data_IF_165194429815
#
_entry.id   IF_165194429815
#
_cell.length_a   1.000
_cell.length_b   1.000
_cell.length_c   1.000
_cell.angle_alpha   90.00
_cell.angle_beta   90.00
_cell.angle_gamma   90.00
#
_symmetry.space_group_name_H-M   'P 1'
#
loop_
_entity.id
_entity.type
_entity.pdbx_description
1 polymer ?
#
# COMPACT_ATOMS: atom_id res chain seq x y z
N UNK A 1 -1.46 -16.31 -1.89
CA UNK A 1 -1.34 -15.13 -1.54
C UNK A 1 -1.78 -13.91 -2.34
N UNK A 2 -2.57 -12.95 -2.16
CA UNK A 2 -2.95 -11.93 -3.05
C UNK A 2 -2.40 -10.66 -3.02
N UNK A 3 -1.56 -10.30 -4.42
CA UNK A 3 -0.94 -9.48 -4.28
C UNK A 3 -1.50 -7.82 -4.45
N UNK A 4 -1.92 -6.72 -3.95
CA UNK A 4 -2.99 -5.51 -4.40
C UNK A 4 -1.91 -4.65 -5.27
N UNK A 5 -2.06 -4.07 -5.90
CA UNK A 5 -1.64 -2.85 -6.74
C UNK A 5 -1.59 -2.03 -5.67
N UNK A 6 -1.04 -0.60 -5.89
CA UNK A 6 -1.55 0.60 -4.71
C UNK A 6 -2.91 0.95 -5.54
N UNK A 7 -3.55 0.98 -6.79
CA UNK A 7 -4.48 1.06 -7.07
C UNK A 7 -5.58 0.58 -7.06
N UNK A 8 -5.44 -0.75 -6.67
CA UNK A 8 -6.90 -1.64 -5.67
C UNK A 8 -6.15 -1.42 -3.99
N UNK A 9 -5.31 -1.12 -3.69
CA UNK A 9 -5.14 -1.21 -2.45
C UNK A 9 -6.12 0.39 -2.01
N UNK A 10 -5.97 1.52 -2.62
CA UNK A 10 -6.65 2.73 -2.86
C UNK A 10 -8.04 2.55 -2.54
N UNK A 11 -8.39 1.61 -3.42
CA UNK A 11 -9.91 1.27 -3.57
C UNK A 11 -10.48 0.51 -2.30
N UNK A 12 -9.46 -0.37 -1.79
CA UNK A 12 -10.20 -1.04 -1.08
C UNK A 12 -10.08 -0.77 0.62
N UNK A 13 -9.07 0.51 1.00
CA UNK A 13 -9.11 1.33 2.07
C UNK A 13 -9.79 2.42 2.12
N UNK A 14 -10.14 3.08 0.54
CA UNK A 14 -11.03 4.24 0.68
C UNK A 14 -9.96 5.74 1.27
N UNK A 15 -8.79 4.98 0.68
CA UNK A 15 -7.73 6.08 0.72
C UNK A 15 -7.29 6.51 -1.08
N UNK A 16 -6.83 7.80 -0.88
CA UNK A 16 -6.37 8.18 -1.88
C UNK A 16 -4.98 7.37 -2.93
N UNK A 17 -4.36 7.08 -3.97
CA UNK A 17 -2.94 6.82 -4.71
C UNK A 17 -2.00 7.49 -3.47
N UNK A 18 -2.29 8.95 -3.49
CA UNK A 18 -1.79 9.70 -3.47
C UNK A 18 -1.04 10.03 -1.72
N UNK A 19 -2.12 9.26 -0.93
CA UNK A 19 -2.34 9.17 0.31
C UNK A 19 -0.72 7.96 0.91
N UNK A 20 -1.56 7.16 -0.45
CA UNK A 20 -0.17 5.94 0.05
C UNK A 20 0.85 5.70 -0.84
N UNK A 21 1.20 6.75 -1.73
CA UNK A 21 2.19 7.56 -1.63
C UNK A 21 3.39 8.35 -1.05
N UNK A 22 2.59 9.13 -0.15
CA UNK A 22 2.78 10.13 0.98
C UNK A 22 3.54 8.63 2.26
N UNK A 23 2.59 7.79 2.25
CA UNK A 23 3.04 7.22 3.31
C UNK A 23 4.33 6.05 3.11
N UNK A 24 4.36 5.87 1.89
CA UNK A 24 5.84 4.95 1.19
C UNK A 24 6.83 6.05 1.71
N UNK A 25 7.31 7.53 1.12
CA UNK A 25 7.42 8.58 0.99
C UNK A 25 8.17 8.72 2.67
N UNK A 26 7.61 9.22 3.39
CA UNK A 26 8.16 9.28 4.66
C UNK A 26 7.94 7.57 5.44
N UNK A 27 7.88 6.56 4.98
CA UNK A 27 8.33 5.59 5.48
C UNK A 27 7.15 4.36 6.47
N UNK A 28 6.14 5.81 6.54
CA UNK A 28 4.72 5.02 7.33
C UNK A 28 4.36 3.63 6.38
N UNK A 29 4.16 3.13 5.67
CA UNK A 29 4.11 2.35 4.77
C UNK A 29 4.42 2.11 3.71
N UNK A 30 5.63 0.95 4.25
CA UNK A 30 6.46 0.22 2.83
C UNK A 30 5.59 -0.81 1.71
N UNK A 31 5.62 -0.93 0.47
CA UNK A 31 5.45 -1.92 0.10
C UNK A 31 5.96 -3.32 0.31
N UNK A 32 5.47 -4.43 -0.04
CA UNK A 32 5.65 -5.76 0.17
C UNK A 32 6.80 -5.77 -0.48
N UNK A 33 6.48 -5.41 -2.28
CA UNK A 33 7.31 -6.22 -3.76
C UNK A 33 7.12 -4.93 -3.99
N UNK A 34 8.41 -4.77 -4.52
CA UNK A 34 8.41 -3.71 -5.80
C UNK A 34 9.25 -4.97 -7.01
N UNK A 35 8.20 -4.80 -7.92
CA UNK A 35 8.41 -5.38 -9.33
C UNK A 35 9.86 -4.76 -9.97
N UNK A 36 10.71 -5.11 -11.07
CA UNK A 36 11.56 -4.63 -11.61
C UNK A 36 11.19 -3.46 -12.58
N UNK A 37 9.65 -3.28 -12.80
CA UNK A 37 9.53 -2.41 -13.53
C UNK A 37 8.95 -0.89 -12.62
N UNK A 38 9.25 -0.71 -11.44
CA UNK A 38 9.10 -0.17 -10.38
C UNK A 38 7.81 -0.08 -9.74
N UNK A 39 6.44 -1.14 -10.10
CA UNK A 39 5.37 -1.40 -9.89
C UNK A 39 5.55 -2.02 -8.14
N UNK A 40 4.90 -0.90 -7.58
CA UNK A 40 4.37 -1.45 -6.25
C UNK A 40 3.50 -2.42 -5.62
N UNK A 41 3.93 -3.73 -4.91
CA UNK A 41 2.77 -4.14 -4.18
C UNK A 41 2.59 -4.53 -3.04
N UNK A 42 1.25 -4.68 -2.40
CA UNK A 42 1.25 -4.88 -1.26
C UNK A 42 0.25 -6.34 -0.82
N UNK A 43 0.55 -6.69 0.02
CA UNK A 43 -0.21 -8.17 0.51
C UNK A 43 -0.52 -8.14 1.66
N UNK A 44 -1.14 -8.91 2.19
CA UNK A 44 -2.33 -8.66 3.39
C UNK A 44 -1.40 -7.99 4.76
N UNK A 45 -0.50 -8.12 4.87
CA UNK A 45 0.21 -7.48 6.33
C UNK A 45 0.71 -5.96 5.84
N UNK A 46 0.35 -5.46 4.76
CA UNK A 46 0.30 -3.69 4.45
C UNK A 46 -1.01 -3.58 4.70
N UNK A 47 -2.35 -4.38 4.14
CA UNK A 47 -3.24 -4.24 4.61
C UNK A 47 -3.54 -3.53 6.46
N UNK A 48 -3.31 -4.95 7.03
CA UNK A 48 -3.13 -4.51 8.74
C UNK A 48 -2.42 -3.45 9.31
N UNK A 49 -1.73 -2.74 8.39
CA UNK A 49 -0.74 -1.92 8.72
C UNK A 49 -1.48 -0.33 8.41
N UNK A 50 -2.03 -0.68 7.05
CA UNK A 50 -2.54 0.48 6.29
C UNK A 50 -4.11 1.09 7.52
N UNK A 51 -4.82 -0.38 7.74
CA UNK A 51 -5.90 -0.61 8.69
C UNK A 51 -5.86 0.41 10.08
N UNK A 52 -4.32 -0.21 11.02
CA UNK A 52 -3.85 0.90 11.83
C UNK A 52 -3.53 2.20 11.78
N UNK A 53 -3.35 2.29 10.36
CA UNK A 53 -2.77 3.79 10.93
C UNK A 53 -4.15 4.72 10.59
N UNK A 54 -5.24 4.38 9.98
CA UNK A 54 -6.57 4.46 10.05
C UNK A 54 -7.62 4.93 11.04
N UNK A 55 -7.06 3.87 12.38
CA UNK A 55 -8.11 3.69 13.32
C UNK A 55 -6.98 3.53 14.43
#
# INVERSE_FOLDING_TARGET
MSKYTVKQLSKLAGVSVRTLHHYDQIGLLKPSFRSDKGYRYYEREQLLILQQILF
#
